data_IF_415959371251
#
_entry.id   IF_415959371251
#
_cell.length_a   1.000
_cell.length_b   1.000
_cell.length_c   1.000
_cell.angle_alpha   90.00
_cell.angle_beta   90.00
_cell.angle_gamma   90.00
#
_symmetry.space_group_name_H-M   'P 1'
#
loop_
_entity.id
_entity.type
_entity.pdbx_description
1 polymer ?
#
# COMPACT_ATOMS: atom_id res chain seq x y z
N UNK A 1 11.92 20.64 15.37
CA UNK A 1 12.48 19.52 15.73
C UNK A 1 10.64 18.96 15.14
N UNK A 2 10.78 17.37 14.84
CA UNK A 2 9.89 17.00 14.87
C UNK A 2 9.12 16.27 16.22
N UNK A 3 8.26 15.79 15.97
CA UNK A 3 7.38 14.98 16.94
C UNK A 3 7.05 13.95 16.51
N UNK A 4 7.78 12.36 17.24
CA UNK A 4 7.52 11.12 16.86
C UNK A 4 5.92 10.72 16.75
N UNK A 5 5.28 10.45 16.11
CA UNK A 5 3.76 10.02 15.66
C UNK A 5 3.65 9.26 16.67
N UNK A 6 4.20 7.85 17.06
CA UNK A 6 4.03 6.85 17.75
C UNK A 6 3.93 7.37 19.52
N UNK A 7 5.18 7.39 19.50
CA UNK A 7 5.87 7.99 21.21
C UNK A 7 5.66 9.37 21.64
N UNK A 8 5.19 10.16 20.79
CA UNK A 8 5.06 11.90 21.23
C UNK A 8 6.45 12.31 21.52
N UNK A 9 7.49 11.64 21.11
CA UNK A 9 8.85 12.13 21.81
C UNK A 9 9.43 13.09 20.38
N UNK A 10 9.95 14.05 20.95
CA UNK A 10 10.90 15.20 19.94
C UNK A 10 11.90 14.25 19.22
N UNK A 11 12.38 14.84 17.67
CA UNK A 11 13.53 13.91 17.55
C UNK A 11 14.33 15.45 16.68
N UNK A 12 15.17 15.39 16.70
CA UNK A 12 16.27 16.22 15.85
C UNK A 12 15.90 15.81 14.39
N UNK A 13 15.66 16.60 13.34
CA UNK A 13 15.58 16.50 11.75
C UNK A 13 16.60 16.42 11.02
N UNK A 14 17.80 16.12 10.01
CA UNK A 14 18.80 16.45 9.57
C UNK A 14 18.40 17.56 8.20
N UNK A 15 17.89 18.39 8.73
CA UNK A 15 17.21 19.78 7.50
C UNK A 15 17.31 21.29 8.41
N UNK A 16 17.79 22.14 7.32
CA UNK A 16 17.27 23.19 7.70
C UNK A 16 16.14 24.25 8.73
N UNK A 17 16.83 24.92 9.77
CA UNK A 17 15.37 24.95 10.30
C UNK A 17 14.61 26.32 9.26
N UNK A 18 15.02 26.91 8.40
CA UNK A 18 14.53 27.44 7.75
C UNK A 18 13.67 26.77 6.30
N UNK A 19 14.17 25.73 5.83
CA UNK A 19 13.17 24.10 5.39
C UNK A 19 11.96 23.52 6.21
N UNK A 20 12.47 23.27 7.25
CA UNK A 20 11.41 23.12 8.12
C UNK A 20 10.45 23.73 8.27
N UNK A 21 10.72 25.17 8.69
CA UNK A 21 9.36 26.36 8.65
C UNK A 21 8.68 26.63 7.43
N UNK A 22 9.42 26.18 6.74
CA UNK A 22 8.64 26.80 5.11
C UNK A 22 7.12 25.45 4.81
N UNK A 23 7.78 24.20 5.44
CA UNK A 23 6.41 23.23 5.79
C UNK A 23 5.38 23.78 6.59
N UNK A 24 4.11 23.13 6.23
CA UNK A 24 2.75 23.75 6.72
C UNK A 24 2.88 23.25 8.61
N UNK A 25 2.41 23.36 9.26
CA UNK A 25 2.27 22.76 10.52
C UNK A 25 1.28 21.78 10.55
N UNK A 26 1.83 20.27 10.99
CA UNK A 26 0.82 18.94 11.10
C UNK A 26 1.85 18.60 8.95
N UNK A 27 2.65 18.41 8.77
CA UNK A 27 3.43 18.19 7.54
C UNK A 27 4.04 16.49 8.24
N UNK A 28 3.49 15.81 7.73
CA UNK A 28 4.09 14.06 7.90
C UNK A 28 5.44 13.90 7.21
N UNK A 29 6.15 13.11 8.26
CA UNK A 29 7.63 12.86 7.04
C UNK A 29 7.54 11.40 7.41
N UNK A 30 8.51 11.11 6.64
CA UNK A 30 9.10 9.75 6.86
C UNK A 30 10.50 9.81 6.70
N UNK A 31 11.02 9.47 7.75
CA UNK A 31 12.55 9.61 8.83
C UNK A 31 13.02 8.68 8.76
N UNK A 32 14.60 8.70 8.27
CA UNK A 32 15.27 7.79 8.25
C UNK A 32 16.53 7.35 10.06
N UNK A 33 15.63 5.86 10.35
CA UNK A 33 16.02 6.24 11.78
C UNK A 33 17.47 6.36 12.24
N UNK A 34 18.56 5.91 11.39
CA UNK A 34 19.97 5.81 10.94
C UNK A 34 20.58 7.32 11.14
N UNK A 35 20.22 8.40 10.76
CA UNK A 35 21.16 9.47 10.53
C UNK A 35 19.80 10.72 10.58
N UNK A 36 18.33 10.37 10.66
CA UNK A 36 17.14 11.39 10.84
C UNK A 36 17.00 12.47 9.37
N UNK A 37 17.49 11.27 8.04
CA UNK A 37 17.60 12.06 6.89
C UNK A 37 15.81 12.07 6.91
N UNK A 38 15.47 13.12 6.36
CA UNK A 38 14.19 13.04 5.79
C UNK A 38 13.67 12.38 4.24
N UNK A 39 13.24 11.10 4.51
CA UNK A 39 12.91 10.07 3.14
C UNK A 39 11.58 10.82 2.03
N UNK A 40 11.14 11.12 2.60
CA UNK A 40 9.70 11.15 1.95
C UNK A 40 8.71 12.11 3.15
N UNK A 41 8.07 12.92 2.15
CA UNK A 41 6.82 13.82 2.67
C UNK A 41 5.49 12.91 2.48
N UNK A 42 4.98 12.63 3.55
CA UNK A 42 3.76 11.56 3.12
C UNK A 42 2.06 12.24 2.88
N UNK A 43 2.54 13.13 3.96
CA UNK A 43 0.78 14.37 3.41
C UNK A 43 1.24 15.22 4.66
N UNK A 44 0.13 15.23 4.87
CA UNK A 44 -0.63 16.36 6.09
C UNK A 44 -1.84 15.95 6.94
N UNK A 45 -1.44 15.90 7.89
CA UNK A 45 -2.47 15.39 9.37
C UNK A 45 -4.37 15.90 8.98
N UNK A 46 -4.38 16.44 8.21
CA UNK A 46 -5.77 17.03 8.16
C UNK A 46 -6.17 16.39 6.88
N UNK A 47 -5.39 15.65 6.05
CA UNK A 47 -5.84 14.98 4.55
C UNK A 47 -5.94 13.32 5.06
N UNK A 48 -7.02 13.41 5.31
CA UNK A 48 -8.01 11.56 5.44
C UNK A 48 -6.92 10.32 4.56
N UNK A 49 -6.02 10.50 3.82
CA UNK A 49 -5.53 10.16 2.60
C UNK A 49 -4.32 9.26 3.65
N UNK A 50 -3.27 10.34 4.28
CA UNK A 50 -2.44 10.30 5.13
C UNK A 50 -2.32 9.03 6.28
N UNK A 51 -3.45 8.88 6.25
CA UNK A 51 -3.87 7.58 7.16
C UNK A 51 -3.57 6.22 7.09
N UNK A 52 -3.84 6.07 5.42
CA UNK A 52 -2.89 4.72 5.28
C UNK A 52 -1.19 5.02 5.03
N UNK A 53 -0.65 6.21 4.70
CA UNK A 53 0.46 6.10 4.54
C UNK A 53 1.08 5.93 6.13
N UNK A 54 0.38 6.41 7.10
CA UNK A 54 1.49 6.59 7.79
C UNK A 54 1.17 4.91 8.55
N UNK A 55 -0.04 4.32 8.67
CA UNK A 55 -0.28 2.78 9.03
C UNK A 55 1.03 1.96 7.85
N UNK A 56 1.05 1.81 6.92
CA UNK A 56 1.80 1.13 5.83
C UNK A 56 3.48 1.20 6.53
N UNK A 57 3.77 2.92 6.67
CA UNK A 57 5.35 3.22 7.27
C UNK A 57 5.42 2.97 8.50
N UNK A 58 4.38 2.81 9.99
CA UNK A 58 4.39 2.13 10.76
C UNK A 58 4.72 0.72 10.91
N UNK A 59 4.43 -0.06 9.65
CA UNK A 59 4.05 -1.92 10.53
C UNK A 59 5.13 -2.01 9.22
N UNK A 60 6.17 -1.57 8.35
CA UNK A 60 6.95 -1.77 7.12
C UNK A 60 6.04 -2.44 6.24
N UNK A 61 5.00 -2.17 5.56
CA UNK A 61 4.41 -2.52 4.69
C UNK A 61 4.37 -1.79 3.41
N UNK A 62 4.37 -2.18 1.80
CA UNK A 62 5.05 -2.11 0.81
C UNK A 62 3.32 -2.06 -0.11
N UNK A 63 3.09 -0.59 -0.61
CA UNK A 63 2.09 -0.50 -1.36
C UNK A 63 2.47 -0.86 -2.84
N UNK A 64 3.46 -0.68 -3.25
CA UNK A 64 3.62 -0.90 -4.84
C UNK A 64 4.38 -2.63 -5.03
N UNK A 65 3.78 -2.82 -6.04
CA UNK A 65 4.14 -4.35 -6.63
C UNK A 65 5.35 -4.31 -6.50
N UNK A 66 6.14 -5.42 -6.82
CA UNK A 66 7.49 -5.26 -7.35
C UNK A 66 7.68 -5.28 -8.66
N UNK A 67 8.52 -4.93 -9.61
CA UNK A 67 8.55 -4.94 -11.83
C UNK A 67 8.86 -6.19 -11.36
N UNK A 68 8.81 -7.56 -10.33
CA UNK A 68 9.40 -8.57 -11.55
C UNK A 68 7.49 -9.31 -10.83
N UNK A 69 7.10 -8.84 -10.30
CA UNK A 69 5.46 -8.93 -9.71
C UNK A 69 4.56 -8.74 -11.36
N UNK A 70 4.44 -7.54 -11.41
CA UNK A 70 3.68 -6.50 -12.58
C UNK A 70 3.98 -7.77 -13.60
N UNK A 71 5.35 -8.04 -14.23
CA UNK A 71 5.60 -8.65 -15.25
C UNK A 71 4.99 -10.24 -15.89
N UNK A 72 5.02 -10.41 -14.21
CA UNK A 72 4.51 -11.98 -14.50
C UNK A 72 2.88 -12.02 -14.14
N UNK A 73 3.01 -10.89 -13.89
CA UNK A 73 0.91 -10.74 -14.19
C UNK A 73 0.61 -10.36 -15.54
N UNK A 74 1.04 -9.72 -16.22
CA UNK A 74 0.44 -9.13 -17.27
C UNK A 74 1.68 -10.49 -18.43
N UNK A 75 2.23 -11.38 -17.97
CA UNK A 75 1.96 -12.59 -18.37
C UNK A 75 1.09 -13.52 -18.93
N UNK A 76 -0.03 -13.36 -18.04
CA UNK A 76 -1.15 -14.05 -18.19
C UNK A 76 -2.16 -13.60 -18.98
N UNK A 77 -3.27 -14.15 -19.65
CA UNK A 77 -3.85 -13.50 -20.78
C UNK A 77 -5.44 -13.50 -20.09
N UNK A 78 -6.26 -12.91 -20.52
CA UNK A 78 -7.40 -12.74 -20.09
C UNK A 78 -8.75 -14.09 -20.03
N UNK A 79 -8.25 -14.80 -20.47
CA UNK A 79 -9.22 -15.88 -20.42
C UNK A 79 -8.32 -17.44 -20.31
N UNK A 80 -9.07 -18.21 -20.10
CA UNK A 80 -8.64 -19.74 -19.53
C UNK A 80 -9.30 -19.96 -20.91
N UNK A 81 -8.06 -21.04 -21.86
CA UNK A 81 -8.30 -22.18 -22.35
C UNK A 81 -8.71 -23.39 -21.82
N UNK A 82 -9.81 -23.98 -21.64
CA UNK A 82 -10.39 -25.38 -21.28
C UNK A 82 -9.85 -26.25 -22.15
N UNK A 83 -9.26 -26.17 -23.14
CA UNK A 83 -8.54 -27.42 -23.81
C UNK A 83 -7.39 -28.03 -23.06
N UNK A 84 -6.75 -26.66 -22.46
CA UNK A 84 -5.01 -27.02 -21.36
C UNK A 84 -5.21 -28.18 -20.48
N UNK A 85 -6.30 -27.89 -20.23
CA UNK A 85 -6.79 -28.49 -18.83
C UNK A 85 -7.72 -29.86 -18.60
N UNK A 86 -6.81 -30.74 -19.49
CA UNK A 86 -7.55 -32.14 -19.83
C UNK A 86 -7.98 -33.03 -18.30
N UNK A 87 -6.97 -32.80 -17.48
CA UNK A 87 -6.64 -33.45 -16.18
C UNK A 87 -8.09 -33.08 -15.35
N UNK A 88 -8.45 -31.71 -15.45
CA UNK A 88 -9.46 -31.31 -14.41
C UNK A 88 -11.11 -31.64 -14.48
N UNK A 89 -11.43 -31.91 -13.66
CA UNK A 89 -13.23 -32.35 -13.83
C UNK A 89 -14.04 -31.64 -14.37
N UNK A 90 -14.56 -31.48 -15.21
CA UNK A 90 -15.45 -30.63 -16.03
C UNK A 90 -17.08 -30.23 -14.93
N UNK A 91 -17.02 -29.21 -13.92
CA UNK A 91 -18.38 -29.21 -13.42
C UNK A 91 -18.81 -27.78 -13.87
N UNK A 92 -18.64 -27.10 -15.68
CA UNK A 92 -19.45 -25.99 -15.87
C UNK A 92 -21.16 -26.71 -16.03
N UNK A 93 -21.61 -27.30 -16.00
CA UNK A 93 -22.89 -27.21 -16.07
C UNK A 93 -23.66 -27.71 -14.59
N UNK A 94 -22.88 -27.66 -13.52
CA UNK A 94 -23.65 -27.32 -12.16
C UNK A 94 -24.21 -25.58 -12.03
N UNK A 95 -24.79 -25.46 -11.25
CA UNK A 95 -25.34 -23.85 -11.24
C UNK A 95 -24.70 -22.98 -10.29
N UNK A 96 -23.20 -23.14 -10.10
CA UNK A 96 -22.49 -21.96 -9.15
C UNK A 96 -23.07 -20.51 -9.57
N UNK A 97 -22.49 -20.27 -7.93
CA UNK A 97 -23.18 -18.66 -7.63
C UNK A 97 -22.14 -18.00 -6.72
N UNK A 98 -21.65 -17.21 -6.53
CA UNK A 98 -20.97 -16.00 -5.71
C UNK A 98 -22.00 -15.51 -4.81
N UNK A 99 -21.99 -14.69 -3.38
CA UNK A 99 -22.81 -14.41 -2.89
C UNK A 99 -21.88 -13.26 -1.89
N UNK A 100 -21.74 -11.96 -2.58
CA UNK A 100 -20.60 -10.82 -1.74
C UNK A 100 -21.22 -9.66 -1.47
N UNK A 101 -20.40 -8.57 -1.11
CA UNK A 101 -20.75 -7.24 -0.94
C UNK A 101 -20.85 -6.90 -2.12
N UNK A 102 -21.21 -5.76 -2.70
CA UNK A 102 -21.64 -4.55 -3.72
C UNK A 102 -20.20 -4.46 -4.62
N UNK A 103 -19.75 -4.11 -3.88
CA UNK A 103 -18.06 -3.41 -3.59
C UNK A 103 -17.06 -4.77 -3.79
N UNK A 104 -17.27 -5.92 -3.47
CA UNK A 104 -16.27 -7.24 -3.87
C UNK A 104 -15.97 -7.02 -5.36
N UNK A 105 -14.46 -7.68 -5.20
CA UNK A 105 -14.16 -8.06 -7.18
C UNK A 105 -13.19 -8.84 -7.33
N UNK A 106 -13.28 -10.13 -5.99
CA UNK A 106 -12.34 -11.09 -6.11
C UNK A 106 -12.76 -12.10 -5.25
N UNK A 107 -13.78 -12.72 -6.12
CA UNK A 107 -14.38 -14.00 -5.80
C UNK A 107 -13.67 -15.32 -5.81
N UNK A 108 -13.24 -15.68 -4.45
CA UNK A 108 -12.60 -16.36 -4.17
C UNK A 108 -13.49 -18.11 -3.92
N UNK A 109 -14.74 -17.98 -3.87
CA UNK A 109 -15.37 -19.38 -3.68
C UNK A 109 -16.65 -18.78 -4.19
N UNK A 110 -17.59 -20.12 -4.47
CA UNK A 110 -18.74 -20.84 -5.48
C UNK A 110 -19.11 -21.64 -5.13
#
# INVERSE_FOLDING_TARGET
LGMNIKTGLSTTLKASQKSLKALPLGTILKIENENNNIIEVLGHIHDESVDEKISLALFNKNNEFSDACIKEALANGDSVDASMYKNRMDLRALPFCTIDPIHAKDFDDA
#
